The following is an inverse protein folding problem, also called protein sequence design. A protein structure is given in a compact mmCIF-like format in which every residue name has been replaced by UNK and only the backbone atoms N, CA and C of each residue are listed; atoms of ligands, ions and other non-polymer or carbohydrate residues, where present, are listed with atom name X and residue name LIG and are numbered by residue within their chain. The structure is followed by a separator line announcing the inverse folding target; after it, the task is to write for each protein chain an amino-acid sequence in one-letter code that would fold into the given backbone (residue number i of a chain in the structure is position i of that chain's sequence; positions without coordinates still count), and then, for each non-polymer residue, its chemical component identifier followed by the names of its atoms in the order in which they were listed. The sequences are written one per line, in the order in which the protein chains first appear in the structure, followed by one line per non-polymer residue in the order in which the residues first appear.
data_IF_259332852914
#
_entry.id   IF_259332852914
#
_cell.length_a   1.000
_cell.length_b   1.000
_cell.length_c   1.000
_cell.angle_alpha   90.00
_cell.angle_beta   90.00
_cell.angle_gamma   90.00
#
_symmetry.space_group_name_H-M   'P 1'
#
loop_
_entity.id
_entity.type
_entity.pdbx_description
1 polymer ?
#
# COMPACT_ATOMS: atom_id res chain seq x y z
N UNK A 1 -22.14 18.81 12.19
CA UNK A 1 -22.46 18.26 13.65
C UNK A 1 -21.54 16.86 13.04
N UNK A 2 -22.00 16.03 11.77
CA UNK A 2 -21.43 14.78 11.03
C UNK A 2 -20.05 14.54 11.38
N UNK A 3 -19.04 15.56 10.92
CA UNK A 3 -17.70 15.12 11.26
C UNK A 3 -17.15 14.39 12.41
N UNK A 4 -17.91 15.03 13.82
CA UNK A 4 -17.08 14.61 14.90
C UNK A 4 -17.72 12.72 15.26
N UNK A 5 -18.83 12.29 14.37
CA UNK A 5 -19.08 10.98 14.81
C UNK A 5 -18.35 10.40 13.84
N UNK A 6 -17.71 10.41 12.33
CA UNK A 6 -17.18 9.80 12.06
C UNK A 6 -15.41 9.32 12.39
N UNK A 7 -15.25 10.42 13.12
CA UNK A 7 -13.73 10.42 13.55
C UNK A 7 -14.33 9.64 14.70
N UNK A 8 -14.93 9.85 15.99
CA UNK A 8 -15.64 8.80 16.53
C UNK A 8 -15.62 6.99 16.44
N UNK A 9 -16.43 7.16 15.41
CA UNK A 9 -16.34 5.75 15.21
C UNK A 9 -14.81 5.23 14.79
N UNK A 10 -14.00 6.02 13.72
CA UNK A 10 -13.08 5.85 13.35
C UNK A 10 -11.98 5.00 14.41
N UNK A 11 -11.85 6.01 15.48
CA UNK A 11 -11.17 5.81 17.02
C UNK A 11 -11.31 4.55 17.52
N UNK A 12 -12.84 4.23 17.80
CA UNK A 12 -13.75 2.91 18.28
C UNK A 12 -13.08 1.89 17.24
N UNK A 13 -13.30 1.47 15.68
CA UNK A 13 -12.84 1.08 14.81
C UNK A 13 -11.14 0.69 15.36
N UNK A 14 -10.22 1.62 15.72
CA UNK A 14 -8.98 1.25 15.82
C UNK A 14 -8.86 0.61 17.12
N UNK A 15 -9.13 1.15 17.97
CA UNK A 15 -9.14 0.74 19.78
C UNK A 15 -9.78 -1.01 19.49
N UNK A 16 -10.93 -1.16 18.73
CA UNK A 16 -11.24 -2.45 18.43
C UNK A 16 -10.42 -3.46 18.34
N UNK A 17 -9.29 -2.97 17.19
CA UNK A 17 -8.55 -3.76 16.04
C UNK A 17 -7.27 -3.54 17.19
N UNK A 18 -6.78 -2.92 17.84
CA UNK A 18 -5.46 -3.15 18.67
C UNK A 18 -6.11 -4.19 20.06
N UNK A 19 -7.23 -3.98 20.26
CA UNK A 19 -7.93 -5.29 21.66
C UNK A 19 -7.78 -6.40 20.78
N UNK A 20 -8.23 -6.60 19.45
CA UNK A 20 -8.03 -7.81 18.82
C UNK A 20 -6.63 -8.33 18.66
N UNK A 21 -5.97 -7.31 18.49
CA UNK A 21 -4.57 -8.10 18.12
C UNK A 21 -4.03 -8.44 19.69
N UNK A 22 -3.86 -7.68 20.62
CA UNK A 22 -3.65 -8.03 21.69
C UNK A 22 -4.10 -9.34 22.49
N UNK A 23 -5.32 -9.18 22.37
CA UNK A 23 -6.18 -10.61 22.16
C UNK A 23 -5.60 -11.91 21.70
N UNK A 24 -5.54 -11.94 20.36
CA UNK A 24 -5.10 -12.95 19.47
C UNK A 24 -3.03 -12.45 20.24
N UNK A 25 -2.25 -11.98 20.38
CA UNK A 25 -1.15 -12.17 20.40
C UNK A 25 -1.46 -12.92 22.18
N UNK A 26 -2.04 -12.65 23.12
CA UNK A 26 -2.34 -13.47 24.17
C UNK A 26 -2.96 -15.09 23.56
N UNK A 27 -3.68 -15.37 23.11
CA UNK A 27 -4.22 -16.53 22.46
C UNK A 27 -3.00 -17.36 21.81
N UNK A 28 -1.93 -16.32 21.32
CA UNK A 28 -0.63 -17.01 20.29
C UNK A 28 0.14 -17.71 21.84
N UNK A 29 0.61 -16.77 22.38
CA UNK A 29 1.51 -17.50 23.48
C UNK A 29 1.04 -18.52 24.74
N UNK A 30 -0.36 -18.26 24.51
CA UNK A 30 -0.77 -19.49 25.23
C UNK A 30 -0.80 -21.00 24.19
N UNK A 31 -0.86 -21.18 23.05
CA UNK A 31 -1.05 -22.57 22.12
C UNK A 31 1.02 -22.17 21.73
N UNK A 32 1.35 -21.42 22.00
CA UNK A 32 2.66 -21.90 21.86
C UNK A 32 3.58 -22.58 23.35
N UNK A 33 2.84 -22.30 24.37
CA UNK A 33 3.13 -22.86 25.40
C UNK A 33 2.32 -24.32 25.30
N UNK A 34 1.05 -24.26 24.82
CA UNK A 34 0.72 -25.22 24.88
C UNK A 34 1.46 -26.40 24.06
N UNK A 35 2.27 -26.22 22.77
CA UNK A 35 2.85 -26.57 21.61
C UNK A 35 4.57 -27.16 22.62
N UNK A 36 4.93 -26.58 23.22
CA UNK A 36 5.85 -26.54 24.09
C UNK A 36 5.62 -27.29 25.12
N UNK A 37 4.63 -27.96 25.12
CA UNK A 37 4.50 -29.00 26.82
C UNK A 37 4.05 -30.34 26.16
N UNK A 38 3.44 -29.79 24.80
CA UNK A 38 2.97 -31.46 24.22
C UNK A 38 4.22 -32.14 23.66
N UNK A 39 5.49 -31.23 22.97
CA UNK A 39 6.93 -31.71 22.56
C UNK A 39 7.64 -32.09 23.48
N UNK A 40 7.22 -31.66 24.57
CA UNK A 40 7.66 -32.10 26.10
C UNK A 40 7.29 -33.77 26.65
N UNK A 41 5.80 -34.12 26.00
CA UNK A 41 5.15 -35.12 26.51
C UNK A 41 5.55 -36.27 25.59
N UNK A 42 5.41 -35.73 23.81
CA UNK A 42 6.45 -36.88 23.19
C UNK A 42 7.35 -36.94 22.93
N UNK A 43 8.56 -36.02 23.11
CA UNK A 43 9.61 -36.74 24.09
C UNK A 43 9.65 -37.46 25.37
N UNK A 44 8.86 -37.68 26.15
CA UNK A 44 8.82 -38.64 26.92
C UNK A 44 8.54 -39.95 27.03
N UNK A 45 7.35 -39.42 25.85
CA UNK A 45 6.74 -40.97 25.12
C UNK A 45 7.53 -41.43 24.44
N UNK A 46 8.78 -41.00 23.56
CA UNK A 46 9.85 -41.80 22.90
C UNK A 46 10.49 -42.24 23.83
N UNK A 47 10.93 -41.75 24.92
CA UNK A 47 11.90 -42.05 25.64
C UNK A 47 11.25 -43.34 26.09
N UNK A 48 10.21 -43.35 26.91
CA UNK A 48 9.64 -44.72 27.32
C UNK A 48 9.27 -45.64 26.50
N UNK A 49 9.01 -45.89 25.53
CA UNK A 49 8.85 -46.83 24.08
C UNK A 49 10.42 -46.78 23.95
N UNK A 50 11.44 -46.35 23.94
CA UNK A 50 12.91 -46.61 23.92
C UNK A 50 13.33 -47.75 25.17
N UNK A 51 13.04 -46.96 26.13
CA UNK A 51 13.23 -48.02 27.24
C UNK A 51 12.23 -49.16 27.36
N UNK A 52 10.71 -49.45 26.84
CA UNK A 52 10.24 -50.61 26.78
C UNK A 52 10.79 -51.64 25.64
N UNK A 53 11.25 -51.27 24.51
CA UNK A 53 11.82 -51.39 23.58
C UNK A 53 12.87 -52.30 24.04
N UNK A 54 13.74 -51.51 24.70
CA UNK A 54 15.20 -52.20 25.43
C UNK A 54 15.12 -53.02 26.62
N UNK A 55 13.71 -52.82 27.27
CA UNK A 55 13.27 -54.13 28.18
C UNK A 55 12.92 -55.18 27.01
N UNK A 56 12.58 -55.23 26.46
CA UNK A 56 11.78 -56.38 25.86
C UNK A 56 12.81 -56.86 25.48
N UNK A 57 14.00 -56.28 23.89
CA UNK A 57 15.09 -56.68 23.39
C UNK A 57 16.39 -57.30 24.83
N UNK A 58 16.12 -56.81 25.98
CA UNK A 58 16.73 -57.52 27.32
C UNK A 58 16.11 -58.72 27.53
N UNK A 59 14.78 -58.86 28.29
CA UNK A 59 14.13 -60.09 28.04
C UNK A 59 14.13 -60.98 27.15
N UNK A 60 14.22 -61.05 25.54
CA UNK A 60 14.40 -61.78 24.87
C UNK A 60 15.95 -61.97 24.89
N UNK A 61 17.05 -61.19 25.40
CA UNK A 61 18.41 -61.76 25.45
C UNK A 61 18.58 -62.72 26.62
N UNK A 62 17.64 -62.27 27.94
CA UNK A 62 18.17 -63.20 28.83
C UNK A 62 16.64 -64.07 29.16
N UNK A 63 16.67 -65.09 27.94
CA UNK A 63 16.07 -66.18 28.43
C UNK A 63 16.61 -67.28 28.68
N UNK A 64 17.36 -66.75 29.95
CA UNK A 64 18.30 -67.87 30.14
C UNK A 64 18.29 -67.84 32.09
N UNK A 65 17.37 -67.36 32.85
CA UNK A 65 16.80 -67.88 34.48
C UNK A 65 15.83 -66.94 34.70
N UNK A 66 15.14 -67.80 35.62
CA UNK A 66 14.68 -67.21 36.73
C UNK A 66 13.23 -66.60 36.71
N UNK A 67 11.95 -66.38 37.41
CA UNK A 67 10.91 -65.87 37.54
C UNK A 67 10.60 -64.67 38.73
N UNK A 68 10.26 -63.66 38.70
CA UNK A 68 9.56 -63.20 39.78
C UNK A 68 8.61 -61.44 39.24
N UNK A 69 7.74 -60.95 39.65
CA UNK A 69 7.09 -60.65 39.08
C UNK A 69 6.98 -58.82 38.88
N UNK A 70 6.55 -58.64 37.68
CA UNK A 70 6.58 -57.06 37.19
C UNK A 70 5.89 -56.41 36.88
N UNK A 71 5.54 -55.29 37.58
CA UNK A 71 3.87 -54.46 37.23
C UNK A 71 3.93 -54.18 36.23
N UNK A 72 2.26 -53.97 35.95
CA UNK A 72 2.02 -53.51 34.67
C UNK A 72 2.41 -52.41 33.56
N UNK A 73 3.55 -53.38 33.19
CA UNK A 73 4.33 -52.25 31.79
C UNK A 73 3.40 -52.37 30.68
N UNK A 74 3.07 -51.04 30.55
CA UNK A 74 2.14 -50.92 29.29
C UNK A 74 2.66 -51.12 28.17
N UNK A 75 1.98 -52.18 27.65
CA UNK A 75 2.60 -52.26 26.41
C UNK A 75 2.67 -51.84 25.18
N UNK A 76 3.93 -52.33 24.42
CA UNK A 76 4.56 -51.40 23.52
C UNK A 76 3.67 -50.74 22.35
N UNK A 77 2.32 -51.37 22.27
CA UNK A 77 1.19 -50.76 21.61
C UNK A 77 0.94 -49.98 21.86
N UNK A 78 0.76 -50.07 23.48
CA UNK A 78 -0.47 -48.76 24.25
C UNK A 78 0.53 -47.67 24.18
N UNK A 79 1.75 -47.49 24.60
CA UNK A 79 2.82 -45.84 24.43
C UNK A 79 2.48 -45.92 22.77
N UNK A 80 2.81 -46.71 22.09
CA UNK A 80 2.69 -46.11 20.61
C UNK A 80 1.20 -45.84 19.89
N UNK A 81 -0.21 -45.84 20.36
CA UNK A 81 -0.96 -45.45 20.29
C UNK A 81 -0.88 -43.98 21.04
N UNK A 82 -0.48 -43.99 22.08
CA UNK A 82 -0.16 -42.15 22.86
C UNK A 82 0.46 -41.56 21.62
N UNK A 83 1.46 -42.13 21.30
CA UNK A 83 2.41 -41.55 20.85
C UNK A 83 2.10 -40.65 19.38
N UNK A 84 0.87 -41.66 18.67
CA UNK A 84 0.50 -41.21 17.58
C UNK A 84 -0.57 -40.17 17.90
N UNK A 85 -1.34 -40.31 18.64
CA UNK A 85 -2.32 -39.60 19.66
C UNK A 85 -1.84 -38.71 19.82
N UNK A 86 -0.49 -38.20 20.26
CA UNK A 86 0.20 -36.89 20.92
C UNK A 86 0.59 -36.47 19.24
N UNK A 87 1.36 -36.96 18.93
CA UNK A 87 1.81 -36.52 17.28
C UNK A 87 0.93 -36.04 16.32
N UNK A 88 -0.01 -36.47 16.55
CA UNK A 88 -1.56 -35.80 15.69
C UNK A 88 -1.82 -34.28 16.47
N UNK A 89 -1.88 -34.38 17.53
CA UNK A 89 -2.67 -32.77 18.15
C UNK A 89 -1.82 -31.78 18.58
N UNK A 90 -0.02 -32.55 18.22
CA UNK A 90 0.68 -31.29 18.11
C UNK A 90 0.73 -31.00 16.22
N UNK A 91 0.54 -31.70 15.86
CA UNK A 91 0.27 -30.82 13.93
C UNK A 91 -1.14 -30.11 14.09
N UNK A 92 -2.19 -30.68 14.62
CA UNK A 92 -3.44 -29.79 14.59
C UNK A 92 -3.07 -28.61 15.61
N UNK A 93 -2.31 -28.33 16.59
CA UNK A 93 -1.68 -27.47 17.40
C UNK A 93 -1.13 -25.99 16.38
N UNK A 94 -0.32 -26.67 16.04
CA UNK A 94 1.08 -25.77 14.66
C UNK A 94 0.33 -25.42 13.87
N UNK A 95 -0.83 -26.21 13.01
CA UNK A 95 -2.18 -25.63 12.09
C UNK A 95 -2.64 -24.55 12.66
N UNK A 96 -2.99 -24.69 13.61
CA UNK A 96 -3.98 -23.47 14.30
C UNK A 96 -3.00 -22.14 14.77
N UNK A 97 -1.81 -22.41 15.24
CA UNK A 97 -0.77 -21.55 15.34
C UNK A 97 -0.24 -20.44 14.13
N UNK A 98 -0.12 -21.80 12.93
CA UNK A 98 0.27 -20.76 11.78
C UNK A 98 -0.89 -20.24 10.96
N UNK A 99 -1.91 -20.70 11.02
CA UNK A 99 -3.47 -19.68 10.76
C UNK A 99 -3.47 -18.55 11.76
N UNK A 100 -3.00 -18.43 12.77
CA UNK A 100 -3.23 -17.33 14.02
C UNK A 100 -2.30 -16.46 13.43
N UNK A 101 -0.76 -16.53 12.79
CA UNK A 101 0.15 -16.03 12.59
C UNK A 101 -0.25 -15.32 11.41
N UNK A 102 -0.82 -16.03 10.26
CA UNK A 102 -1.54 -15.09 9.12
C UNK A 102 -2.47 -14.29 9.46
N UNK A 103 -3.23 -14.72 9.94
CA UNK A 103 -4.40 -13.42 10.55
C UNK A 103 -3.92 -12.48 11.40
N UNK A 104 -2.96 -12.56 11.80
CA UNK A 104 -2.21 -11.47 12.68
C UNK A 104 -1.19 -10.44 11.76
N UNK A 105 -0.44 -11.01 10.43
CA UNK A 105 -0.10 -10.79 9.32
C UNK A 105 -0.73 -9.80 8.66
N UNK A 106 -2.11 -10.61 8.15
CA UNK A 106 -2.83 -9.57 7.56
C UNK A 106 -3.59 -8.64 8.23
N UNK A 107 -3.80 -8.35 9.74
CA UNK A 107 -4.50 -7.47 10.76
C UNK A 107 -3.10 -6.33 10.69
N UNK A 108 -1.98 -7.00 10.31
CA UNK A 108 -0.70 -6.08 10.68
C UNK A 108 -0.88 -4.95 9.12
N UNK A 109 -0.87 -6.07 8.16
CA UNK A 109 -0.53 -5.16 7.02
C UNK A 109 -2.26 -4.24 6.52
N UNK A 110 -3.28 -4.53 7.32
CA UNK A 110 -4.77 -3.63 7.20
C UNK A 110 -4.26 -2.68 8.00
N UNK A 111 -3.71 -2.77 9.21
CA UNK A 111 -3.45 -1.40 9.96
C UNK A 111 -2.57 -0.48 9.36
N UNK A 112 -1.24 -1.14 8.63
CA UNK A 112 -0.37 -0.06 8.07
C UNK A 112 -1.28 0.32 6.86
N UNK A 113 -1.91 -0.47 6.28
CA UNK A 113 -2.52 0.57 4.69
C UNK A 113 -3.74 1.39 5.34
N UNK A 114 -4.16 1.33 6.27
CA UNK A 114 -4.91 2.34 7.20
C UNK A 114 -4.34 3.55 7.59
N UNK A 115 -2.72 3.40 8.37
CA UNK A 115 -2.14 4.13 8.28
C UNK A 115 -1.92 5.34 7.28
N UNK A 116 -1.29 4.63 6.48
CA UNK A 116 -0.61 4.92 5.12
C UNK A 116 -2.02 6.07 3.94
N UNK A 117 -3.51 5.69 4.38
CA UNK A 117 -4.34 5.93 3.52
C UNK A 117 -4.81 7.38 4.36
N UNK A 118 -4.67 7.23 6.31
CA UNK A 118 -4.78 8.00 6.83
C UNK A 118 -3.94 9.63 6.57
N UNK A 119 -2.82 9.03 6.50
CA UNK A 119 -1.60 9.94 6.09
C UNK A 119 -1.58 10.49 4.83
N UNK A 120 -1.75 10.05 3.90
CA UNK A 120 -2.53 10.34 2.47
C UNK A 120 -3.33 11.36 2.30
N UNK A 121 -4.59 10.99 2.91
CA UNK A 121 -5.65 11.97 3.32
C UNK A 121 -5.24 13.34 3.81
N UNK A 122 -4.28 13.00 4.48
CA UNK A 122 -3.83 14.51 5.12
C UNK A 122 -2.87 15.47 4.25
N UNK A 123 -2.00 14.97 3.48
CA UNK A 123 -1.41 15.54 2.73
C UNK A 123 -2.12 15.99 1.26
N UNK A 124 -3.89 14.84 1.06
CA UNK A 124 -4.26 16.07 -0.07
C UNK A 124 -4.92 17.20 0.97
N UNK A 125 -5.33 16.70 1.93
CA UNK A 125 -5.76 18.21 2.42
C UNK A 125 -5.01 19.22 2.86
N UNK A 126 -3.65 18.87 2.90
CA UNK A 126 -3.09 20.33 2.81
C UNK A 126 -3.13 20.60 2.02
N UNK A 127 -2.47 20.07 0.45
CA UNK A 127 -2.59 20.61 -1.18
C UNK A 127 -3.54 21.08 -1.14
N UNK A 128 -4.62 20.29 -0.63
CA UNK A 128 -5.96 21.62 -1.31
C UNK A 128 -5.90 22.77 -0.46
N UNK A 129 -5.34 22.54 0.42
CA UNK A 129 -5.24 24.00 1.27
C UNK A 129 -4.40 25.25 0.57
N UNK A 130 -3.54 24.08 0.03
CA UNK A 130 -2.61 25.18 -0.44
C UNK A 130 -2.86 25.60 -2.12
N UNK A 131 -3.42 25.47 -2.54
CA UNK A 131 -4.25 25.34 -3.73
C UNK A 131 -5.43 26.16 -3.28
N UNK A 132 -6.42 26.37 -2.47
CA UNK A 132 -7.26 27.81 -2.21
C UNK A 132 -6.83 28.59 -1.85
N UNK A 133 -5.71 28.62 -1.14
CA UNK A 133 -4.61 30.34 -1.12
C UNK A 133 -3.84 30.24 -2.16
N UNK A 134 -3.60 29.58 -2.81
CA UNK A 134 -3.24 30.48 -4.09
C UNK A 134 -3.77 31.26 -5.09
N UNK A 135 -5.61 30.25 -5.26
CA UNK A 135 -6.67 31.00 -5.56
C UNK A 135 -6.99 32.23 -4.92
N UNK A 136 -6.85 32.36 -3.62
CA UNK A 136 -7.52 33.35 -2.74
C UNK A 136 -6.61 34.47 -3.22
N UNK A 137 -4.96 34.23 -3.71
CA UNK A 137 -3.75 35.75 -3.39
C UNK A 137 -4.03 35.84 -4.82
N UNK A 138 -4.32 35.46 -6.04
CA UNK A 138 -4.23 35.79 -7.13
C UNK A 138 -5.76 36.23 -7.77
N UNK A 139 -7.02 35.73 -6.87
CA UNK A 139 -8.13 36.75 -7.14
C UNK A 139 -7.80 38.32 -6.31
N UNK A 140 -6.83 38.04 -4.90
CA UNK A 140 -6.65 39.23 -4.55
C UNK A 140 -6.33 40.21 -5.53
N UNK A 141 -5.14 40.02 -6.05
CA UNK A 141 -4.27 40.55 -6.96
C UNK A 141 -5.02 41.26 -8.07
N UNK A 142 -5.85 40.22 -9.12
CA UNK A 142 -6.60 40.66 -10.42
C UNK A 142 -7.59 40.26 -10.62
N UNK A 143 -8.52 40.10 -9.28
CA UNK A 143 -9.88 40.42 -9.45
C UNK A 143 -10.72 39.22 -9.95
N UNK A 144 -12.12 39.65 -10.19
CA UNK A 144 -12.94 38.10 -10.27
C UNK A 144 -13.08 37.43 -11.40
N UNK A 145 -12.44 37.96 -12.53
CA UNK A 145 -12.29 37.99 -14.06
C UNK A 145 -11.17 36.70 -14.18
N UNK A 146 -10.23 37.05 -13.77
CA UNK A 146 -9.55 35.91 -13.79
C UNK A 146 -9.94 34.79 -13.53
N UNK A 147 -10.87 34.43 -11.85
CA UNK A 147 -11.86 33.64 -11.35
C UNK A 147 -12.50 32.67 -12.23
N UNK A 148 -13.06 33.57 -13.36
CA UNK A 148 -13.93 33.17 -13.71
C UNK A 148 -13.75 32.62 -15.09
N UNK A 149 -12.29 33.37 -15.72
CA UNK A 149 -12.00 32.25 -16.97
C UNK A 149 -11.08 31.10 -16.55
N UNK A 150 -10.70 31.09 -15.31
CA UNK A 150 -10.11 29.86 -14.46
C UNK A 150 -11.11 28.73 -14.71
N UNK A 151 -11.91 28.70 -13.73
CA UNK A 151 -13.37 28.00 -13.79
C UNK A 151 -13.86 27.91 -15.26
N UNK A 152 -13.76 28.42 -15.78
CA UNK A 152 -14.37 28.32 -17.28
C UNK A 152 -13.44 27.25 -18.11
N UNK A 153 -12.11 27.57 -18.04
CA UNK A 153 -10.94 26.73 -18.70
C UNK A 153 -10.76 25.43 -18.04
N UNK A 154 -11.60 24.66 -17.12
CA UNK A 154 -11.50 23.59 -16.77
C UNK A 154 -11.46 22.53 -17.37
N UNK A 155 -11.33 21.35 -17.47
CA UNK A 155 -11.64 20.02 -18.37
C UNK A 155 -12.80 19.66 -17.53
N UNK A 156 -13.71 19.57 -18.57
CA UNK A 156 -15.08 18.90 -18.11
C UNK A 156 -14.74 17.11 -17.92
N UNK A 157 -15.78 17.07 -16.17
CA UNK A 157 -15.33 15.27 -16.26
C UNK A 157 -16.46 15.04 -16.91
N UNK A 158 -16.00 13.74 -17.41
CA UNK A 158 -17.48 12.36 -17.53
C UNK A 158 -18.35 13.02 -18.95
N UNK A 159 -17.28 14.14 -19.99
CA UNK A 159 -17.90 14.12 -21.08
C UNK A 159 -16.55 13.33 -22.41
N UNK A 160 -17.31 13.32 -23.30
CA UNK A 160 -16.19 12.89 -24.69
C UNK A 160 -15.15 13.74 -25.04
N UNK A 161 -15.74 15.07 -24.93
CA UNK A 161 -14.95 16.18 -25.30
C UNK A 161 -14.27 16.88 -23.96
N UNK A 162 -12.92 17.10 -23.02
CA UNK A 162 -12.72 17.46 -22.16
C UNK A 162 -12.71 18.92 -22.50
N UNK A 163 -12.89 19.75 -23.58
CA UNK A 163 -12.21 21.37 -23.74
C UNK A 163 -13.38 21.53 -24.95
N UNK A 164 -14.48 21.85 -24.62
CA UNK A 164 -15.05 23.09 -25.35
C UNK A 164 -15.21 23.82 -26.47
N UNK A 165 -15.37 24.79 -27.02
CA UNK A 165 -15.35 25.66 -27.49
C UNK A 165 -15.01 26.90 -26.37
N UNK A 166 -15.95 26.55 -25.30
CA UNK A 166 -16.01 28.24 -24.24
C UNK A 166 -14.51 27.63 -23.37
N UNK A 167 -14.56 26.27 -22.84
CA UNK A 167 -12.93 26.13 -21.79
C UNK A 167 -11.76 26.78 -22.95
N UNK A 168 -12.12 26.11 -24.19
CA UNK A 168 -10.87 26.68 -24.77
C UNK A 168 -10.62 28.15 -25.00
N UNK A 169 -11.69 28.63 -25.16
CA UNK A 169 -11.67 30.27 -25.68
C UNK A 169 -11.38 30.72 -23.74
N UNK A 170 -11.66 30.47 -23.15
CA UNK A 170 -11.23 30.43 -21.33
C UNK A 170 -10.31 30.65 -21.66
N UNK A 171 -9.62 29.27 -21.77
CA UNK A 171 -7.88 29.31 -21.09
C UNK A 171 -7.29 29.73 -22.03
N UNK A 172 -7.43 30.21 -23.25
CA UNK A 172 -6.54 30.98 -24.36
C UNK A 172 -6.60 32.25 -23.51
N UNK A 173 -7.70 33.03 -23.60
CA UNK A 173 -7.75 34.18 -22.21
C UNK A 173 -7.30 34.35 -21.72
N UNK A 174 -7.60 33.42 -20.76
CA UNK A 174 -6.58 33.27 -18.96
C UNK A 174 -5.21 33.29 -19.19
N UNK A 175 -4.55 32.64 -20.29
CA UNK A 175 -3.35 32.36 -20.55
C UNK A 175 -2.66 33.73 -21.58
N UNK A 176 -3.70 34.45 -21.82
CA UNK A 176 -3.16 35.87 -22.42
C UNK A 176 -3.00 36.99 -21.80
N UNK A 177 -3.90 37.28 -20.84
CA UNK A 177 -4.30 38.28 -20.06
C UNK A 177 -3.65 37.97 -18.56
N UNK A 178 -3.31 36.67 -18.11
CA UNK A 178 -2.88 36.30 -16.95
C UNK A 178 -1.87 35.32 -17.15
N UNK A 179 -0.87 35.53 -17.79
CA UNK A 179 0.63 34.68 -18.11
C UNK A 179 1.42 34.23 -17.52
N UNK A 180 1.63 35.02 -16.43
CA UNK A 180 2.37 34.99 -14.68
C UNK A 180 1.49 34.53 -13.71
N UNK A 181 -0.02 34.57 -13.82
CA UNK A 181 -0.61 34.24 -12.86
C UNK A 181 -0.76 32.61 -11.90
N UNK A 182 -0.77 32.33 -10.80
CA UNK A 182 -0.40 30.51 -10.72
C UNK A 182 -1.66 29.91 -11.04
N UNK A 183 -2.64 30.67 -10.79
CA UNK A 183 -3.75 30.41 -11.19
C UNK A 183 -4.04 30.14 -12.66
N UNK A 184 -3.10 30.18 -13.49
CA UNK A 184 -2.98 30.06 -15.24
C UNK A 184 -1.95 28.84 -15.06
N UNK A 185 -1.33 28.98 -13.92
CA UNK A 185 -0.45 27.81 -13.78
C UNK A 185 -1.41 26.20 -13.59
N UNK A 186 -2.16 26.81 -12.73
CA UNK A 186 -3.30 25.25 -12.13
C UNK A 186 -3.79 25.34 -13.46
N UNK A 187 -4.39 26.20 -14.44
CA UNK A 187 -5.00 25.66 -15.58
C UNK A 187 -4.93 24.99 -16.71
N UNK A 188 -3.43 25.22 -16.60
CA UNK A 188 -2.14 24.68 -17.49
C UNK A 188 -2.31 22.73 -16.96
N UNK A 189 -1.42 22.78 -16.06
CA UNK A 189 -1.42 21.68 -15.10
C UNK A 189 -3.17 20.83 -15.30
N UNK A 190 -3.44 21.50 -14.36
CA UNK A 190 -4.75 20.74 -14.87
C UNK A 190 -5.66 19.68 -16.19
N UNK A 191 -5.06 20.84 -17.46
CA UNK A 191 -5.37 20.50 -18.58
C UNK A 191 -4.29 19.24 -18.86
N UNK A 192 -2.94 19.45 -19.21
CA UNK A 192 -2.07 18.36 -18.47
C UNK A 192 -2.17 17.04 -18.27
N UNK A 193 -2.90 16.74 -16.74
CA UNK A 193 -3.31 16.04 -16.19
C UNK A 193 -4.86 15.37 -16.65
N UNK A 194 -5.80 16.03 -17.53
CA UNK A 194 -6.41 15.63 -17.73
C UNK A 194 -6.55 14.82 -19.16
N UNK A 195 -5.40 15.24 -19.90
CA UNK A 195 -4.86 14.80 -21.45
C UNK A 195 -4.26 13.09 -20.53
N UNK A 196 -3.38 13.15 -20.05
CA UNK A 196 -2.48 12.24 -19.43
C UNK A 196 -3.41 11.01 -18.87
N UNK A 197 -4.61 11.49 -18.05
CA UNK A 197 -5.79 10.63 -17.56
C UNK A 197 -6.70 10.02 -18.87
N UNK A 198 -6.42 10.58 -19.86
CA UNK A 198 -7.70 10.26 -21.08
C UNK A 198 -6.17 9.46 -22.10
N UNK A 199 -4.70 9.19 -21.21
CA UNK A 199 -3.92 7.96 -22.32
C UNK A 199 -3.48 9.26 -22.94
N UNK A 200 -3.86 10.54 -23.64
CA UNK A 200 -3.80 11.68 -24.67
C UNK A 200 -2.47 12.06 -24.60
N UNK A 201 -1.10 10.89 -24.74
CA UNK A 201 0.54 11.39 -24.31
C UNK A 201 0.93 12.97 -25.15
N UNK A 202 0.11 13.29 -26.44
CA UNK A 202 0.31 14.42 -27.37
C UNK A 202 0.05 15.56 -26.41
N UNK A 203 -1.58 15.52 -26.03
CA UNK A 203 -2.40 16.71 -25.18
C UNK A 203 -1.73 17.02 -24.45
N UNK A 204 -1.10 15.64 -22.91
CA UNK A 204 -0.43 15.69 -22.41
C UNK A 204 1.04 16.33 -22.28
N UNK A 205 1.73 16.51 -23.15
CA UNK A 205 3.24 16.60 -23.53
C UNK A 205 2.87 18.29 -23.91
N UNK A 206 1.91 18.69 -24.50
CA UNK A 206 1.73 20.43 -25.37
C UNK A 206 1.61 20.87 -23.94
N UNK A 207 0.75 20.67 -23.13
CA UNK A 207 0.32 21.34 -21.62
C UNK A 207 1.26 21.10 -20.60
N UNK A 208 2.20 20.41 -20.60
CA UNK A 208 3.63 19.98 -19.67
C UNK A 208 4.38 20.90 -20.08
N UNK A 209 5.09 21.03 -21.32
CA UNK A 209 5.60 22.20 -22.08
C UNK A 209 5.42 23.47 -21.85
N UNK A 210 3.72 23.96 -22.26
CA UNK A 210 3.37 25.04 -21.49
C UNK A 210 4.08 25.13 -20.11
N UNK A 211 4.12 24.72 -19.11
CA UNK A 211 4.34 24.78 -17.55
C UNK A 211 5.52 24.68 -17.46
N UNK A 212 6.22 24.24 -18.11
CA UNK A 212 8.10 24.25 -17.90
C UNK A 212 8.60 25.01 -18.56
N UNK A 213 7.88 25.62 -19.88
CA UNK A 213 8.49 27.01 -20.37
C UNK A 213 7.94 28.02 -20.00
N UNK A 214 6.91 28.43 -19.37
CA UNK A 214 6.08 29.17 -18.70
C UNK A 214 7.14 29.94 -17.66
N UNK A 215 6.64 31.33 -17.17
CA UNK A 215 7.44 32.08 -15.75
C UNK A 215 6.32 31.77 -14.90
N UNK A 216 6.11 30.11 -15.32
CA UNK A 216 5.21 29.47 -14.40
C UNK A 216 6.15 28.85 -13.05
N UNK A 217 5.13 28.74 -11.65
CA UNK A 217 6.04 28.12 -10.76
C UNK A 217 6.34 26.29 -10.99
N UNK A 218 7.08 25.22 -10.64
CA UNK A 218 7.42 24.23 -11.30
C UNK A 218 6.35 23.57 -10.08
N UNK A 219 6.06 24.27 -8.80
CA UNK A 219 5.18 24.04 -7.81
C UNK A 219 3.79 23.72 -7.57
N UNK A 220 3.15 23.81 -8.72
CA UNK A 220 1.56 23.44 -9.15
C UNK A 220 0.77 22.77 -8.41
N UNK A 221 -0.15 23.31 -7.35
CA UNK A 221 -1.25 22.54 -7.16
C UNK A 221 -2.83 22.43 -6.90
N UNK A 222 -2.59 21.18 -8.06
CA UNK A 222 -4.09 21.14 -8.86
C UNK A 222 -5.06 21.25 -7.90
N UNK A 223 -6.71 21.55 -8.19
CA UNK A 223 -7.65 21.46 -7.41
C UNK A 223 -8.44 20.35 -6.48
N UNK A 224 -7.26 19.30 -6.98
CA UNK A 224 -7.53 17.65 -6.26
C UNK A 224 -6.31 17.53 -5.49
N UNK A 225 -5.84 18.54 -5.26
CA UNK A 225 -4.30 18.70 -4.42
C UNK A 225 -3.16 17.71 -5.22
N UNK A 226 -3.25 17.65 -5.99
CA UNK A 226 -1.91 16.98 -6.73
C UNK A 226 -1.04 17.84 -7.27
N UNK A 227 0.59 17.65 -6.91
CA UNK A 227 1.76 18.08 -7.72
C UNK A 227 1.56 18.11 -9.23
N UNK A 228 1.71 18.85 -9.94
CA UNK A 228 1.53 18.60 -11.02
C UNK A 228 2.63 18.46 -12.16
N UNK A 229 3.25 18.53 -11.82
CA UNK A 229 4.84 18.11 -12.22
C UNK A 229 5.59 16.86 -12.21
N UNK A 230 5.16 16.66 -10.85
CA UNK A 230 6.02 14.89 -10.86
C UNK A 230 4.74 14.22 -11.03
N UNK A 231 3.26 14.31 -11.01
CA UNK A 231 2.67 13.28 -11.46
C UNK A 231 2.75 12.87 -12.74
N UNK A 232 2.67 14.62 -13.70
CA UNK A 232 3.14 14.04 -15.28
C UNK A 232 4.56 13.35 -15.20
N UNK A 233 5.45 13.68 -14.68
CA UNK A 233 6.85 13.11 -14.96
C UNK A 233 6.31 11.15 -14.69
N UNK A 234 5.50 11.30 -13.53
CA UNK A 234 5.43 9.93 -13.45
C UNK A 234 4.51 8.86 -14.35
N UNK A 235 3.44 9.54 -15.23
CA UNK A 235 2.93 9.28 -15.98
C UNK A 235 3.37 9.45 -17.41
N UNK A 236 4.28 10.39 -17.71
CA UNK A 236 5.51 9.51 -19.05
C UNK A 236 6.57 8.93 -18.86
N UNK A 237 6.93 8.61 -17.29
CA UNK A 237 7.59 7.39 -17.18
C UNK A 237 7.25 6.16 -17.41
N UNK A 238 5.86 6.08 -16.95
CA UNK A 238 5.09 5.00 -16.86
C UNK A 238 4.91 4.18 -18.70
N UNK A 239 4.46 5.72 -19.42
CA UNK A 239 4.42 5.52 -21.17
C UNK A 239 5.71 5.32 -21.84
N UNK A 240 6.66 5.89 -21.68
CA UNK A 240 7.88 4.57 -21.90
C UNK A 240 8.16 3.89 -21.81
N UNK A 241 8.09 3.32 -20.61
CA UNK A 241 8.08 1.96 -19.85
C UNK A 241 6.97 0.96 -20.66
N UNK A 242 5.80 1.45 -20.79
CA UNK A 242 4.98 0.86 -22.00
C UNK A 242 5.22 0.23 -23.20
N UNK A 243 5.97 1.47 -24.28
CA UNK A 243 6.53 1.82 -25.60
C UNK A 243 7.87 1.07 -25.76
N UNK A 244 8.27 0.41 -24.60
CA UNK A 244 10.06 -0.09 -24.38
C UNK A 244 10.91 0.36 -24.74
N UNK A 245 10.69 1.71 -24.39
CA UNK A 245 11.74 2.52 -24.12
C UNK A 245 12.48 2.85 -22.73
N UNK A 246 12.87 1.73 -22.04
CA UNK A 246 13.19 1.47 -20.93
C UNK A 246 14.62 2.28 -20.60
N UNK A 247 15.31 2.92 -21.21
CA UNK A 247 16.11 3.86 -21.07
C UNK A 247 15.74 5.66 -20.67
N UNK A 248 14.93 5.98 -21.15
CA UNK A 248 13.69 7.28 -21.12
C UNK A 248 12.98 6.65 -19.70
N UNK A 249 12.64 5.82 -19.62
CA UNK A 249 11.66 5.76 -18.50
C UNK A 249 12.69 5.71 -17.23
N UNK A 250 14.04 4.92 -17.40
CA UNK A 250 15.13 4.93 -16.12
C UNK A 250 15.56 6.29 -16.00
N UNK A 251 15.61 7.08 -16.89
CA UNK A 251 16.20 8.63 -16.86
C UNK A 251 15.32 9.28 -16.51
N UNK A 252 14.36 9.14 -16.85
CA UNK A 252 12.90 10.05 -15.78
C UNK A 252 12.59 9.79 -14.24
N UNK A 253 12.79 8.11 -13.89
CA UNK A 253 12.89 7.73 -12.71
C UNK A 253 14.00 8.69 -11.76
N UNK A 254 15.15 8.64 -12.64
CA UNK A 254 16.25 8.91 -11.60
C UNK A 254 16.07 10.58 -11.32
N UNK A 255 15.56 11.31 -12.18
CA UNK A 255 15.07 12.52 -12.47
C UNK A 255 14.19 12.57 -11.04
N UNK A 256 12.86 12.04 -11.18
CA UNK A 256 12.12 11.73 -9.94
C UNK A 256 12.78 11.41 -8.77
N UNK A 257 13.26 10.91 -8.90
CA UNK A 257 14.23 10.46 -7.15
C UNK A 257 15.05 11.58 -6.84
N UNK A 258 15.72 12.36 -7.55
CA UNK A 258 16.54 13.23 -7.21
C UNK A 258 15.63 14.48 -6.61
N UNK A 259 15.07 15.18 -7.59
CA UNK A 259 14.35 16.43 -7.55
C UNK A 259 13.01 16.57 -6.84
N UNK A 260 12.01 14.99 -6.87
CA UNK A 260 11.03 15.35 -5.83
C UNK A 260 10.97 13.86 -5.03
N UNK A 261 11.76 13.72 -3.96
CA UNK A 261 11.87 12.33 -3.34
C UNK A 261 10.88 12.55 -2.37
N UNK A 262 10.33 14.12 -1.84
CA UNK A 262 9.41 14.36 -0.72
C UNK A 262 8.51 14.15 -1.45
N UNK A 263 7.93 14.47 -2.43
CA UNK A 263 7.04 14.53 -3.18
C UNK A 263 5.88 13.75 -3.27
N UNK A 264 4.31 14.04 -3.35
CA UNK A 264 3.52 13.22 -3.31
C UNK A 264 3.06 12.82 -4.85
N UNK A 265 2.68 11.74 -5.75
CA UNK A 265 2.21 11.54 -6.79
C UNK A 265 0.94 11.10 -6.45
N UNK A 266 0.19 11.59 -7.40
CA UNK A 266 -1.61 11.10 -7.30
C UNK A 266 -1.44 10.67 -8.82
N UNK A 267 -1.32 9.81 -9.45
CA UNK A 267 -0.86 8.81 -10.81
C UNK A 267 -2.55 7.94 -10.94
N UNK A 268 -3.01 8.04 -12.12
CA UNK A 268 -4.57 7.53 -12.59
C UNK A 268 -4.22 6.12 -12.18
N UNK A 269 -5.32 5.93 -11.04
CA UNK A 269 -5.37 4.55 -10.55
C UNK A 269 -6.49 3.24 -12.07
N UNK A 270 -6.71 2.11 -11.71
CA UNK A 270 -7.07 1.71 -13.31
C UNK A 270 -8.73 1.57 -12.96
N UNK A 271 -9.66 2.11 -12.09
CA UNK A 271 -10.50 2.91 -12.30
C UNK A 271 -10.85 4.72 -12.89
N UNK A 272 -9.50 5.19 -13.13
CA UNK A 272 -9.52 6.53 -13.07
C UNK A 272 -9.45 7.81 -11.72
N UNK A 273 -9.32 7.12 -10.64
CA UNK A 273 -9.34 7.81 -8.97
C UNK A 273 -7.84 8.19 -8.97
N UNK A 274 -7.39 9.06 -8.32
CA UNK A 274 -6.01 9.57 -8.18
C UNK A 274 -5.53 8.46 -7.04
N UNK A 275 -4.68 7.26 -7.33
CA UNK A 275 -4.14 6.70 -6.80
C UNK A 275 -2.87 7.54 -5.97
N UNK A 276 -2.65 8.07 -4.68
CA UNK A 276 -1.84 8.37 -4.44
C UNK A 276 -0.35 7.71 -3.55
N UNK A 277 0.80 7.41 -4.09
CA UNK A 277 2.09 7.35 -3.84
C UNK A 277 3.13 8.38 -3.63
N UNK A 278 4.22 7.86 -2.42
CA UNK A 278 5.13 8.48 -2.43
C UNK A 278 6.31 8.44 -3.53
N UNK A 279 6.76 9.66 -4.56
CA UNK A 279 7.74 9.31 -5.23
C UNK A 279 8.42 8.00 -4.90
N UNK A 280 9.03 7.61 -3.75
CA UNK A 280 10.25 6.61 -3.85
C UNK A 280 9.35 4.92 -3.79
N UNK A 281 8.16 5.25 -3.54
CA UNK A 281 7.20 3.99 -3.79
C UNK A 281 6.83 3.85 -5.08
N UNK A 282 6.91 4.95 -6.18
CA UNK A 282 6.86 4.82 -7.61
C UNK A 282 8.05 4.46 -8.25
N UNK A 283 8.80 4.48 -7.98
CA UNK A 283 10.45 4.50 -8.89
C UNK A 283 10.74 3.17 -8.07
N UNK A 284 10.83 2.81 -6.93
CA UNK A 284 10.94 1.50 -6.81
C UNK A 284 10.03 0.00 -7.40
N UNK A 285 8.67 0.71 -7.39
CA UNK A 285 8.01 -0.38 -7.76
C UNK A 285 7.95 -0.23 -9.68
N UNK A 286 8.48 0.79 -10.39
CA UNK A 286 8.41 0.88 -11.67
C UNK A 286 9.99 0.66 -12.13
N UNK A 287 11.05 0.88 -11.14
CA UNK A 287 12.56 0.52 -11.40
C UNK A 287 12.36 -1.37 -11.27
N UNK A 288 11.44 -1.88 -10.57
CA UNK A 288 11.15 -3.22 -10.77
C UNK A 288 10.82 -3.82 -11.59
N UNK A 289 9.83 -3.01 -12.95
CA UNK A 289 8.84 -3.35 -13.65
C UNK A 289 10.18 -3.37 -14.72
N UNK A 290 10.48 -2.19 -14.78
CA UNK A 290 11.47 -2.03 -16.11
C UNK A 290 12.93 -3.13 -16.17
N UNK A 291 12.90 -3.61 -14.88
CA UNK A 291 14.20 -4.33 -14.56
C UNK A 291 13.91 -6.32 -14.65
N UNK A 292 12.39 -6.25 -14.79
CA UNK A 292 11.76 -7.68 -15.31
C UNK A 292 11.25 -7.91 -16.65
N UNK A 293 11.25 -7.06 -17.13
CA UNK A 293 10.75 -6.31 -18.97
C UNK A 293 12.76 -6.70 -19.43
N UNK A 294 13.00 -6.02 -19.11
CA UNK A 294 14.55 -6.44 -19.60
C UNK A 294 15.24 -8.11 -19.73
N UNK A 295 14.85 -8.64 -18.86
CA UNK A 295 15.29 -10.18 -18.77
C UNK A 295 14.45 -11.07 -19.83
#
# INVERSE_FOLDING_TARGET
MEKKWLVIQLVVLVLIVAVLLAVQERRFNAQQALLSEQGRQIASLKSELASVQDKTIAALTDKQAGESPQEPVATGAEVEARLEQAEKTAEEASSKVQEMLDEQNLLKELATDMQDRKAQRQIATMMQARHEKILDDDIAAHGKELYELYKKSLPKEGVMNLFDGESDTAFKELVAKYPTAQTTAVAVAERALACAARQDTEGATEYYNMLMNGALDDTVVTSKGVEATPALLGYFTSQYARNGDYAQAQEMLNYLSENYTDSTLALRGPGGEPVYSTVDDFVQRMGNEINRSQR
#
